data_IF_109196056810
#
_entry.id   IF_109196056810
#
_cell.length_a   1.000
_cell.length_b   1.000
_cell.length_c   1.000
_cell.angle_alpha   90.00
_cell.angle_beta   90.00
_cell.angle_gamma   90.00
#
_symmetry.space_group_name_H-M   'P 1'
#
loop_
_entity.id
_entity.type
_entity.pdbx_description
1 polymer ?
#
# COMPACT_ATOMS: atom_id res chain seq x y z
N UNK A 1 -1.70 15.50 30.93
CA UNK A 1 -2.31 15.82 29.35
C UNK A 1 -0.74 16.87 29.28
N UNK A 2 0.01 16.26 28.24
CA UNK A 2 1.83 16.85 28.37
C UNK A 2 1.45 18.29 27.09
N UNK A 3 0.57 18.04 25.90
CA UNK A 3 0.62 18.81 24.79
C UNK A 3 -0.87 19.84 24.83
N UNK A 4 -2.01 19.73 25.74
CA UNK A 4 -3.10 20.55 25.89
C UNK A 4 -3.77 20.06 24.61
N UNK A 5 -3.74 19.06 24.33
CA UNK A 5 -4.92 18.92 22.72
C UNK A 5 -5.55 17.82 23.29
N UNK A 6 -6.91 17.64 22.32
CA UNK A 6 -7.93 17.26 23.06
C UNK A 6 -7.85 15.65 22.04
N UNK A 7 -8.28 14.97 22.81
CA UNK A 7 -7.97 13.43 22.28
C UNK A 7 -9.57 13.10 22.20
N UNK A 8 -9.45 12.42 21.21
CA UNK A 8 -10.79 11.34 20.81
C UNK A 8 -10.39 10.16 20.61
N UNK A 9 -11.11 8.81 21.63
CA UNK A 9 -10.72 7.86 21.08
C UNK A 9 -11.77 7.04 20.60
N UNK A 10 -11.16 6.29 19.62
CA UNK A 10 -11.82 5.47 18.62
C UNK A 10 -11.81 3.92 18.69
N UNK A 11 -12.83 3.14 19.71
CA UNK A 11 -12.69 1.60 19.78
C UNK A 11 -13.05 1.07 18.45
N UNK A 12 -12.05 -0.53 17.94
CA UNK A 12 -12.95 -1.12 17.04
C UNK A 12 -13.89 -1.89 17.40
N UNK A 13 -13.99 -2.51 18.83
CA UNK A 13 -14.90 -2.93 19.52
C UNK A 13 -16.48 -2.38 19.05
N UNK A 14 -16.28 -0.67 19.91
CA UNK A 14 -17.41 0.19 19.12
C UNK A 14 -18.08 0.41 18.06
N UNK A 15 -17.13 0.03 17.01
CA UNK A 15 -17.52 0.75 15.46
C UNK A 15 -17.67 -0.62 14.94
N UNK A 16 -17.49 -1.73 15.19
CA UNK A 16 -17.06 -3.60 14.34
C UNK A 16 -17.74 -4.33 15.23
N UNK A 17 -18.02 -4.09 16.85
CA UNK A 17 -18.12 -5.50 17.35
C UNK A 17 -17.03 -6.22 17.62
N UNK A 18 -15.56 -6.08 16.82
CA UNK A 18 -14.39 -6.81 16.91
C UNK A 18 -13.50 -6.09 17.78
N UNK A 19 -12.54 -6.76 18.50
CA UNK A 19 -11.17 -6.29 18.45
C UNK A 19 -9.85 -6.79 17.52
N UNK A 20 -9.03 -6.21 17.78
CA UNK A 20 -7.84 -6.96 16.67
C UNK A 20 -7.30 -8.10 17.34
N UNK A 21 -7.45 -8.38 18.62
CA UNK A 21 -7.18 -9.94 19.33
C UNK A 21 -7.81 -10.74 18.54
N UNK A 22 -9.47 -10.93 18.83
CA UNK A 22 -10.49 -11.52 18.53
C UNK A 22 -10.43 -11.90 16.93
N UNK A 23 -10.30 -11.26 16.26
CA UNK A 23 -9.89 -11.06 14.50
C UNK A 23 -9.10 -11.85 14.47
N UNK A 24 -7.51 -11.65 15.14
CA UNK A 24 -5.95 -12.61 14.95
C UNK A 24 -6.58 -13.93 15.45
N UNK A 25 -7.54 -14.18 16.58
CA UNK A 25 -7.63 -15.55 16.90
C UNK A 25 -8.75 -16.66 16.08
N UNK A 26 -9.82 -15.89 15.36
CA UNK A 26 -10.13 -16.39 14.18
C UNK A 26 -9.89 -16.58 12.80
N UNK A 27 -8.48 -15.96 12.51
CA UNK A 27 -7.97 -15.93 10.98
C UNK A 27 -6.74 -16.17 11.14
N UNK A 28 -6.20 -16.04 12.62
CA UNK A 28 -4.62 -16.37 12.40
C UNK A 28 -3.99 -15.10 12.29
N UNK A 29 -2.66 -15.60 12.24
CA UNK A 29 -1.72 -14.47 12.33
C UNK A 29 -1.02 -13.75 10.79
N UNK A 30 -1.85 -14.91 9.56
CA UNK A 30 -1.85 -14.26 8.15
C UNK A 30 -2.64 -13.29 7.87
N UNK A 31 -2.34 -12.75 7.44
CA UNK A 31 -3.68 -11.74 6.26
C UNK A 31 -4.25 -10.73 7.70
N UNK A 32 -4.09 -10.80 8.97
CA UNK A 32 -5.13 -9.87 9.79
C UNK A 32 -4.32 -8.55 9.18
N UNK A 33 -3.23 -8.17 8.84
CA UNK A 33 -2.80 -6.48 8.29
C UNK A 33 -3.42 -6.12 7.49
N UNK A 34 -4.45 -6.85 6.80
CA UNK A 34 -5.24 -6.48 5.93
C UNK A 34 -6.76 -5.48 6.50
N UNK A 35 -7.13 -6.59 7.52
CA UNK A 35 -8.31 -6.34 8.62
C UNK A 35 -7.80 -5.25 9.67
N UNK A 36 -6.76 -4.86 9.73
CA UNK A 36 -6.18 -4.02 10.95
C UNK A 36 -6.22 -2.19 9.66
N UNK A 37 -5.92 -2.59 8.90
CA UNK A 37 -5.49 -1.40 7.97
C UNK A 37 -6.74 -1.09 7.09
N UNK A 38 -7.91 -1.89 6.92
CA UNK A 38 -9.20 -1.38 6.69
C UNK A 38 -9.83 -0.57 7.52
N UNK A 39 -9.90 -1.66 8.71
CA UNK A 39 -10.50 -0.99 10.37
C UNK A 39 -9.86 0.29 10.70
N UNK A 40 -8.83 0.26 10.56
CA UNK A 40 -8.29 2.02 10.98
C UNK A 40 -8.24 2.98 10.25
N UNK A 41 -8.37 3.08 8.76
CA UNK A 41 -8.68 3.73 7.61
C UNK A 41 -10.06 4.05 7.94
N UNK A 42 -11.19 3.38 7.87
CA UNK A 42 -12.44 3.57 8.25
C UNK A 42 -13.13 4.11 9.32
N UNK A 43 -12.08 3.75 10.38
CA UNK A 43 -12.61 4.22 12.24
C UNK A 43 -11.67 5.62 12.27
N UNK A 44 -11.04 6.13 11.42
CA UNK A 44 -10.25 8.15 11.29
C UNK A 44 -11.60 8.04 10.81
N UNK A 45 -11.74 8.01 9.18
CA UNK A 45 -13.09 8.92 8.52
C UNK A 45 -14.24 8.76 9.33
N UNK A 46 -14.52 7.85 9.69
CA UNK A 46 -15.99 8.10 11.56
C UNK A 46 -15.46 9.04 11.51
N UNK A 47 -14.30 8.60 12.68
CA UNK A 47 -14.06 9.45 13.89
C UNK A 47 -14.06 11.43 13.43
N UNK A 48 -13.76 11.11 12.03
CA UNK A 48 -13.23 12.87 11.70
C UNK A 48 -14.62 13.52 11.31
N UNK A 49 -15.56 12.60 10.65
CA UNK A 49 -17.43 13.10 10.77
C UNK A 49 -18.48 12.90 11.91
N UNK A 50 -17.52 12.38 13.07
CA UNK A 50 -18.20 12.76 14.42
C UNK A 50 -17.50 13.82 14.87
N UNK A 51 -16.79 14.40 14.81
CA UNK A 51 -15.97 15.51 14.97
C UNK A 51 -16.07 16.62 14.12
N UNK A 52 -16.88 16.55 12.64
CA UNK A 52 -17.35 17.91 11.57
C UNK A 52 -15.73 18.05 11.28
N UNK A 53 -14.60 17.36 11.01
CA UNK A 53 -13.38 17.07 10.81
C UNK A 53 -13.49 16.90 9.13
N UNK A 54 -13.23 18.18 8.38
CA UNK A 54 -12.88 17.99 6.83
C UNK A 54 -11.51 17.73 6.27
N UNK A 55 -10.39 17.56 7.31
CA UNK A 55 -9.05 17.20 7.39
C UNK A 55 -8.43 16.26 7.95
N UNK A 56 -8.04 15.28 7.30
CA UNK A 56 -7.01 14.43 8.54
C UNK A 56 -5.35 14.32 8.05
N UNK A 57 -4.85 14.53 9.09
CA UNK A 57 -3.01 14.20 9.09
C UNK A 57 -2.71 13.13 9.06
N UNK A 58 -1.79 12.78 8.83
CA UNK A 58 -0.99 11.75 9.22
C UNK A 58 -0.15 11.15 9.06
N UNK A 59 1.09 10.70 9.96
CA UNK A 59 2.39 10.53 10.16
C UNK A 59 3.09 9.82 9.11
N UNK A 60 2.71 9.87 7.97
CA UNK A 60 3.11 8.95 6.75
C UNK A 60 4.77 9.79 6.86
N UNK A 61 5.95 9.13 6.58
CA UNK A 61 7.10 9.89 6.21
C UNK A 61 7.98 9.33 4.76
N UNK A 62 9.23 9.87 4.44
CA UNK A 62 9.58 9.48 3.48
C UNK A 62 9.95 7.99 3.03
N UNK A 63 10.15 7.20 4.34
CA UNK A 63 10.63 5.82 4.21
C UNK A 63 9.63 4.62 3.81
N UNK A 64 8.32 5.29 4.72
CA UNK A 64 6.75 4.71 4.09
C UNK A 64 6.11 4.85 2.94
N UNK A 65 7.07 6.05 2.39
CA UNK A 65 6.21 6.40 0.84
C UNK A 65 7.16 5.51 0.09
N UNK A 66 8.90 5.32 0.26
CA UNK A 66 9.75 5.02 -0.74
C UNK A 66 8.99 3.28 -0.49
N UNK A 67 8.65 2.62 0.57
CA UNK A 67 8.09 1.14 0.34
C UNK A 67 7.35 1.22 -0.01
N UNK A 68 5.90 1.88 -0.04
CA UNK A 68 5.12 2.12 -0.81
C UNK A 68 5.53 2.27 -2.54
N UNK A 69 6.03 2.93 -2.76
CA UNK A 69 6.33 2.92 -4.31
C UNK A 69 6.95 1.70 -5.08
N UNK A 70 7.86 1.20 -4.01
CA UNK A 70 8.81 0.35 -4.24
C UNK A 70 8.09 -1.08 -4.39
N UNK A 71 6.79 -1.23 -3.34
CA UNK A 71 5.75 -2.62 -3.65
C UNK A 71 4.51 -2.25 -4.38
N UNK A 72 4.40 -1.28 -4.98
CA UNK A 72 3.29 -1.07 -6.43
C UNK A 72 4.36 -1.26 -7.49
N UNK A 73 5.51 -0.86 -7.74
CA UNK A 73 6.45 -1.06 -8.57
C UNK A 73 6.53 -2.61 -9.20
N UNK A 74 6.89 -3.18 -8.03
CA UNK A 74 7.33 -4.43 -8.31
C UNK A 74 6.15 -5.42 -8.25
N UNK A 75 4.56 -5.02 -8.12
CA UNK A 75 3.72 -5.66 -8.25
C UNK A 75 2.79 -5.17 -9.30
N UNK A 76 3.63 -4.31 -9.87
CA UNK A 76 2.74 -3.71 -11.26
C UNK A 76 1.74 -3.32 -11.14
N UNK A 77 1.67 -2.80 -9.92
CA UNK A 77 0.14 -1.84 -9.52
C UNK A 77 0.37 -0.42 -10.20
N UNK A 78 0.55 0.02 -11.00
CA UNK A 78 0.66 1.43 -10.92
C UNK A 78 -0.51 2.73 -11.27
N UNK A 79 -1.51 2.26 -11.57
CA UNK A 79 -2.55 3.27 -10.96
C UNK A 79 -2.60 3.90 -9.76
N UNK A 80 -2.51 2.95 -8.50
CA UNK A 80 -2.08 2.78 -7.13
C UNK A 80 -0.85 3.88 -7.04
N UNK A 81 0.34 4.31 -7.58
CA UNK A 81 1.46 4.59 -7.81
C UNK A 81 0.88 6.12 -7.42
N UNK A 82 0.07 6.54 -8.15
CA UNK A 82 -0.04 8.26 -8.97
C UNK A 82 -1.31 8.88 -7.31
N UNK A 83 -1.66 7.90 -7.07
CA UNK A 83 -2.68 8.79 -5.62
C UNK A 83 -1.70 8.07 -4.29
N UNK A 84 -0.57 7.33 -4.50
CA UNK A 84 -0.17 7.34 -3.34
C UNK A 84 1.48 8.11 -2.99
N UNK A 85 1.91 9.04 -3.91
CA UNK A 85 2.85 9.66 -3.79
C UNK A 85 2.02 11.10 -3.81
N UNK A 86 1.48 11.20 -3.99
CA UNK A 86 0.25 12.77 -3.67
C UNK A 86 0.22 12.91 -2.16
N UNK A 87 1.06 14.10 -1.74
CA UNK A 87 0.87 14.65 -0.08
C UNK A 87 -0.38 14.42 0.32
N UNK A 88 -1.26 15.71 -0.49
CA UNK A 88 -2.52 15.45 -0.64
C UNK A 88 -3.46 14.80 -0.76
N UNK A 89 -4.61 13.85 -0.50
CA UNK A 89 -5.13 13.02 -1.42
C UNK A 89 -6.44 13.18 -0.79
N UNK A 90 -7.67 13.13 -1.30
CA UNK A 90 -8.57 13.71 -1.90
C UNK A 90 -9.47 13.66 -2.80
N UNK A 91 -10.79 13.55 -3.11
CA UNK A 91 -11.18 13.57 -4.27
C UNK A 91 -12.46 14.12 -3.68
N UNK A 92 -13.43 14.96 -4.96
CA UNK A 92 -14.74 15.42 -4.58
C UNK A 92 -15.78 14.62 -3.89
N UNK A 93 -15.48 13.31 -4.14
CA UNK A 93 -16.30 12.28 -3.64
C UNK A 93 -16.25 11.70 -1.70
N UNK A 94 -15.08 12.03 -1.48
CA UNK A 94 -14.79 11.87 0.28
C UNK A 94 -15.02 13.28 0.39
N UNK A 95 -15.64 13.17 1.22
CA UNK A 95 -16.19 14.27 2.83
C UNK A 95 -14.51 14.62 3.20
N UNK A 96 -13.63 13.97 3.84
CA UNK A 96 -12.68 13.90 4.47
C UNK A 96 -11.23 13.76 3.63
N UNK A 97 -10.65 15.13 3.58
CA UNK A 97 -9.21 15.33 2.71
C UNK A 97 -8.38 14.30 3.82
N UNK A 98 -6.85 13.73 3.25
CA UNK A 98 -5.75 13.55 3.98
C UNK A 98 -5.02 14.25 3.52
N UNK A 99 -3.50 14.41 4.59
CA UNK A 99 -2.26 14.96 3.95
C UNK A 99 -1.08 13.95 4.56
N UNK A 100 0.04 14.00 4.06
CA UNK A 100 1.46 13.34 4.43
C UNK A 100 1.99 14.68 4.86
N UNK A 101 2.49 15.46 5.74
CA UNK A 101 2.90 16.60 6.06
C UNK A 101 4.61 16.15 6.17
N UNK A 102 4.75 14.67 6.81
CA UNK A 102 6.06 14.10 6.88
C UNK A 102 6.54 13.62 5.47
N UNK A 103 5.94 13.47 4.23
CA UNK A 103 6.38 12.86 3.32
C UNK A 103 7.95 13.20 2.61
N UNK A 104 8.72 14.07 3.15
CA UNK A 104 10.05 14.20 2.62
C UNK A 104 11.04 14.29 3.86
N UNK A 105 10.63 14.00 5.22
CA UNK A 105 11.23 13.82 6.45
C UNK A 105 11.50 12.59 6.17
N UNK A 106 12.90 11.81 6.59
CA UNK A 106 13.01 10.62 6.57
C UNK A 106 13.11 10.25 8.11
N UNK A 107 12.70 8.91 8.25
CA UNK A 107 12.32 8.53 9.79
C UNK A 107 13.60 8.81 10.37
N UNK A 108 14.40 8.55 10.30
CA UNK A 108 15.65 9.28 11.19
C UNK A 108 15.88 10.20 11.75
N UNK A 109 15.27 11.33 10.88
CA UNK A 109 15.20 12.63 11.48
C UNK A 109 14.58 13.32 12.80
N UNK A 110 12.90 12.11 12.11
CA UNK A 110 12.07 12.69 13.17
C UNK A 110 12.24 11.84 14.45
N UNK A 111 12.87 10.83 14.12
CA UNK A 111 12.69 9.94 16.03
C UNK A 111 13.88 10.82 16.56
N UNK A 112 15.15 11.24 15.68
CA UNK A 112 15.98 12.33 16.43
C UNK A 112 15.26 13.49 17.35
N UNK A 113 14.31 14.30 16.36
CA UNK A 113 13.62 15.18 16.89
C UNK A 113 12.83 14.81 17.45
N UNK A 114 12.02 13.82 17.72
CA UNK A 114 11.35 13.24 19.45
C UNK A 114 12.46 13.34 20.12
N UNK A 115 13.40 12.44 19.77
CA UNK A 115 14.46 12.75 20.88
C UNK A 115 14.71 13.97 21.65
N UNK A 116 15.12 14.64 20.67
CA UNK A 116 15.73 15.98 21.03
C UNK A 116 14.44 16.95 22.05
N UNK A 117 13.40 16.70 21.56
CA UNK A 117 12.17 17.04 22.19
C UNK A 117 11.65 16.44 23.35
N UNK A 118 12.31 15.95 23.63
CA UNK A 118 11.45 14.77 24.82
C UNK A 118 10.56 14.04 24.42
N UNK A 119 9.95 14.11 23.48
CA UNK A 119 8.15 13.91 22.81
C UNK A 119 8.25 12.13 23.38
N UNK A 120 7.08 11.72 24.15
CA UNK A 120 6.58 10.39 24.52
C UNK A 120 5.65 9.97 23.15
N UNK A 121 6.70 8.64 23.06
CA UNK A 121 5.96 7.98 21.80
C UNK A 121 6.27 6.22 22.48
N UNK A 122 5.49 5.45 21.16
CA UNK A 122 5.65 4.16 21.52
C UNK A 122 6.74 3.89 20.25
N UNK A 123 7.87 3.10 20.64
CA UNK A 123 8.61 2.64 19.96
C UNK A 123 8.76 0.95 19.90
N UNK A 124 7.60 0.19 20.19
CA UNK A 124 6.88 -0.98 19.89
C UNK A 124 6.36 -1.44 18.34
N UNK A 125 6.89 -2.22 18.02
CA UNK A 125 6.58 -2.71 16.74
C UNK A 125 4.89 -3.74 16.95
N UNK A 126 4.24 -3.42 16.33
CA UNK A 126 3.03 -4.73 16.40
C UNK A 126 3.86 -5.91 16.28
N UNK A 127 3.07 -6.52 17.70
CA UNK A 127 3.09 -7.96 17.58
C UNK A 127 2.44 -9.30 16.68
N UNK A 128 1.86 -8.85 15.62
CA UNK A 128 1.11 -9.04 14.40
C UNK A 128 2.06 -8.67 12.98
N UNK A 129 3.00 -8.22 13.03
CA UNK A 129 3.70 -6.86 11.89
C UNK A 129 4.85 -8.78 11.23
N UNK A 130 5.39 -9.17 11.83
CA UNK A 130 6.46 -9.97 11.28
C UNK A 130 6.38 -10.65 9.95
N UNK A 131 4.91 -10.94 10.24
CA UNK A 131 4.93 -11.74 8.65
C UNK A 131 4.13 -11.15 7.59
N UNK A 132 4.08 -9.81 7.78
CA UNK A 132 3.38 -8.74 6.63
C UNK A 132 4.90 -8.32 6.01
N UNK A 133 4.59 -8.54 4.37
CA UNK A 133 5.62 -8.51 2.98
C UNK A 133 6.27 -6.96 3.38
N UNK A 134 5.48 -6.10 4.03
CA UNK A 134 6.32 -4.55 3.93
C UNK A 134 7.67 -5.15 4.45
N UNK A 135 8.03 -5.69 5.39
CA UNK A 135 9.19 -6.24 6.08
C UNK A 135 9.96 -6.52 5.52
N UNK A 136 10.24 -6.99 4.16
CA UNK A 136 10.85 -6.94 3.10
C UNK A 136 11.41 -6.02 1.93
N UNK A 137 10.34 -5.24 1.87
CA UNK A 137 10.43 -3.90 1.08
C UNK A 137 11.30 -3.14 1.98
N UNK A 138 11.17 -2.94 3.30
CA UNK A 138 12.08 -1.95 4.65
C UNK A 138 13.39 -2.45 4.38
N UNK A 139 13.64 -3.43 4.67
CA UNK A 139 15.30 -4.34 4.38
C UNK A 139 15.49 -4.02 3.08
N UNK A 140 14.99 -3.99 1.81
CA UNK A 140 15.83 -3.37 0.66
C UNK A 140 16.31 -1.93 0.52
N UNK A 141 15.15 -1.23 0.99
CA UNK A 141 15.31 0.56 1.13
C UNK A 141 16.09 0.96 2.05
N UNK A 142 16.59 -0.18 3.33
CA UNK A 142 17.80 0.51 4.13
C UNK A 142 19.10 -0.27 3.83
N UNK A 143 18.97 -1.20 3.39
CA UNK A 143 20.19 -1.36 2.99
C UNK A 143 20.46 -1.03 1.46
N UNK A 144 19.47 -0.27 0.75
CA UNK A 144 20.23 0.94 -0.31
C UNK A 144 19.79 2.24 0.36
N UNK A 145 19.59 2.51 1.57
CA UNK A 145 20.42 3.96 2.04
C UNK A 145 21.27 3.83 2.44
N UNK A 146 21.94 2.73 3.10
CA UNK A 146 23.51 2.56 3.73
C UNK A 146 24.52 2.62 2.68
N UNK A 147 24.36 2.47 1.26
CA UNK A 147 25.01 2.38 -0.08
C UNK A 147 24.79 3.81 -0.62
N UNK A 148 23.68 4.48 -0.69
CA UNK A 148 23.67 5.73 -1.04
C UNK A 148 22.21 6.55 0.04
N UNK A 149 22.84 7.88 0.64
CA UNK A 149 21.92 8.25 1.74
C UNK A 149 20.84 9.28 0.74
N UNK A 150 21.32 9.69 -0.31
CA UNK A 150 19.71 9.84 -0.97
C UNK A 150 18.77 9.04 -1.48
N UNK A 151 18.68 7.39 -1.38
CA UNK A 151 18.20 6.39 -2.37
C UNK A 151 15.98 6.90 -2.11
N UNK A 152 16.81 7.16 -0.49
CA UNK A 152 15.08 7.23 0.10
C UNK A 152 13.88 7.93 -1.17
N UNK A 153 14.91 9.18 -1.43
CA UNK A 153 13.88 10.77 -1.23
C UNK A 153 14.06 10.42 -3.24
N UNK A 154 15.16 9.68 -3.71
CA UNK A 154 15.40 9.19 -4.88
C UNK A 154 14.35 8.24 -5.74
N UNK A 155 14.02 7.41 -4.82
CA UNK A 155 12.70 6.57 -4.86
C UNK A 155 11.37 7.45 -5.11
N UNK A 156 11.14 8.24 -3.87
CA UNK A 156 10.13 8.84 -3.80
C UNK A 156 9.98 10.06 -4.75
N UNK A 157 11.16 10.18 -5.18
CA UNK A 157 10.95 11.42 -6.63
C UNK A 157 10.65 10.69 -7.96
N UNK A 158 11.14 9.20 -8.05
CA UNK A 158 11.18 8.51 -9.71
C UNK A 158 9.31 8.23 -9.31
N UNK A 159 9.29 7.97 -8.07
CA UNK A 159 7.68 7.53 -7.98
C UNK A 159 6.43 8.31 -8.39
N UNK A 160 6.98 9.54 -7.90
CA UNK A 160 6.42 11.25 -8.48
C UNK A 160 6.43 11.46 -9.97
N UNK A 161 7.55 11.19 -10.76
CA UNK A 161 7.51 11.25 -11.72
C UNK A 161 6.78 9.61 -12.67
N UNK A 162 7.23 8.99 -12.48
CA UNK A 162 6.16 7.81 -12.77
C UNK A 162 4.47 7.60 -12.72
N UNK A 163 4.12 8.20 -11.61
CA UNK A 163 2.78 8.39 -11.34
C UNK A 163 2.22 9.78 -12.46
N UNK A 164 3.20 10.89 -12.91
CA UNK A 164 2.74 11.81 -14.00
C UNK A 164 2.78 10.71 -15.79
N UNK A 165 3.14 9.75 -15.75
CA UNK A 165 2.50 9.42 -16.54
C UNK A 165 1.45 8.30 -16.72
N UNK A 166 1.44 7.36 -15.74
CA UNK A 166 0.16 6.69 -15.79
C UNK A 166 -1.34 7.33 -16.33
N UNK A 167 -1.78 7.12 -17.43
CA UNK A 167 -3.66 7.02 -17.65
C UNK A 167 -4.26 7.55 -16.70
N UNK A 168 -4.58 8.74 -16.80
CA UNK A 168 -6.26 8.85 -15.67
C UNK A 168 -5.36 9.55 -14.12
N UNK A 169 -4.11 9.97 -13.63
CA UNK A 169 -3.30 10.79 -12.96
C UNK A 169 -4.31 12.24 -12.53
N UNK A 170 -5.24 12.12 -11.23
CA UNK A 170 -5.66 13.65 -11.23
C UNK A 170 -4.30 14.70 -11.93
N UNK A 171 -4.37 15.40 -12.38
CA UNK A 171 -3.30 16.52 -12.49
C UNK A 171 -3.34 17.45 -11.25
N UNK A 172 -2.33 17.22 -10.37
CA UNK A 172 -1.72 18.36 -9.73
C UNK A 172 -3.36 19.63 -9.12
N UNK A 173 -3.70 19.83 -8.35
CA UNK A 173 -4.59 21.21 -8.18
C UNK A 173 -3.47 22.12 -7.63
N UNK A 174 -2.08 22.41 -8.48
CA UNK A 174 -1.58 23.51 -7.77
C UNK A 174 -2.15 24.87 -8.93
N UNK A 175 -2.40 25.46 -7.71
CA UNK A 175 -3.06 27.01 -8.35
C UNK A 175 -3.08 28.32 -8.95
N UNK A 176 -2.16 27.52 -9.98
CA UNK A 176 -1.89 28.20 -11.02
C UNK A 176 -3.39 27.93 -11.96
N UNK A 177 -3.35 29.25 -12.52
CA UNK A 177 -4.48 29.57 -13.27
C UNK A 177 -4.17 28.66 -15.03
N UNK A 178 -4.61 27.58 -15.49
CA UNK A 178 -4.94 27.25 -16.53
C UNK A 178 -6.40 26.41 -16.94
N UNK A 179 -6.86 26.71 -17.80
CA UNK A 179 -8.23 26.40 -17.90
C UNK A 179 -7.92 24.99 -18.60
N UNK A 180 -8.14 23.61 -17.85
CA UNK A 180 -8.42 22.33 -18.93
C UNK A 180 -9.64 21.07 -17.76
N UNK A 181 -9.97 21.08 -18.81
CA UNK A 181 -11.77 20.16 -19.02
C UNK A 181 -11.61 19.32 -17.76
N UNK A 182 -12.66 19.52 -16.84
CA UNK A 182 -12.65 18.16 -15.74
C UNK A 182 -12.83 16.59 -16.83
N UNK A 183 -11.79 16.16 -16.30
CA UNK A 183 -11.92 14.49 -16.59
C UNK A 183 -11.92 13.81 -15.19
N UNK A 184 -13.18 13.51 -14.47
CA UNK A 184 -13.53 12.31 -13.38
C UNK A 184 -13.23 11.31 -13.88
N UNK A 185 -12.51 10.51 -13.29
CA UNK A 185 -12.25 8.92 -12.92
C UNK A 185 -12.30 8.87 -11.18
N UNK A 186 -13.08 7.31 -11.59
CA UNK A 186 -13.54 6.62 -10.35
C UNK A 186 -11.98 5.63 -9.47
N UNK A 187 -12.50 5.50 -8.22
CA UNK A 187 -11.90 5.19 -7.15
C UNK A 187 -12.10 3.11 -7.20
N UNK A 188 -10.44 2.75 -7.52
CA UNK A 188 -10.82 1.10 -6.68
C UNK A 188 -9.78 1.52 -5.16
N UNK A 189 -10.44 1.14 -4.51
CA UNK A 189 -10.15 1.16 -3.20
C UNK A 189 -8.52 1.76 -2.78
N UNK A 190 -8.62 2.75 -2.34
CA UNK A 190 -7.31 3.58 -1.34
C UNK A 190 -6.53 2.39 -0.38
N UNK A 191 -5.77 2.12 -0.85
CA UNK A 191 -4.69 1.41 -0.44
C UNK A 191 -3.17 1.70 -0.06
N UNK A 192 -3.02 2.78 0.58
CA UNK A 192 -2.05 3.13 0.70
C UNK A 192 -1.63 2.33 2.21
N UNK A 193 -1.16 1.13 2.11
CA UNK A 193 -0.90 0.00 3.50
C UNK A 193 -2.63 -1.11 3.60
N UNK A 194 -2.73 -1.56 2.42
CA UNK A 194 -3.43 -2.50 2.50
C UNK A 194 -3.63 -3.33 1.07
N UNK A 195 -2.85 -4.59 1.30
CA UNK A 195 -2.81 -5.55 0.15
C UNK A 195 -3.71 -6.59 0.42
N UNK A 196 -4.45 -5.96 0.04
CA UNK A 196 -6.26 -6.57 -0.74
C UNK A 196 -6.35 -6.11 -2.41
N UNK A 197 -5.80 -6.89 -2.87
CA UNK A 197 -6.28 -6.80 -4.30
C UNK A 197 -6.82 -8.09 -4.53
N UNK A 198 -8.16 -8.27 -5.06
CA UNK A 198 -8.94 -9.66 -5.10
C UNK A 198 -8.15 -9.96 -6.90
N UNK A 199 -7.48 -9.60 -7.33
CA UNK A 199 -7.29 -9.92 -8.91
C UNK A 199 -5.68 -10.46 -8.62
N UNK A 200 -5.53 -11.95 -7.91
CA UNK A 200 -4.63 -12.87 -7.71
C UNK A 200 -4.94 -13.94 -7.19
N UNK A 201 -6.17 -14.85 -7.20
CA UNK A 201 -5.64 -16.27 -7.27
C UNK A 201 -4.51 -17.17 -7.92
N UNK A 202 -3.64 -16.52 -7.14
CA UNK A 202 -2.66 -18.10 -7.73
C UNK A 202 -2.54 -18.22 -6.08
N UNK A 203 -2.17 -19.60 -5.96
CA UNK A 203 -1.80 -20.60 -5.04
C UNK A 203 -0.94 -20.00 -4.59
N UNK A 204 -1.63 -19.52 -2.94
CA UNK A 204 -1.28 -18.93 -1.43
C UNK A 204 -0.27 -19.37 -0.52
N UNK A 205 0.81 -19.47 -1.09
CA UNK A 205 2.27 -20.17 -0.30
C UNK A 205 3.81 -19.96 -1.24
N UNK A 206 3.70 -19.38 -2.76
CA UNK A 206 5.14 -19.59 -3.17
C UNK A 206 5.95 -18.33 -2.86
N UNK A 207 5.02 -17.18 -2.32
CA UNK A 207 6.03 -15.47 -2.09
C UNK A 207 6.29 -16.59 -0.25
N UNK A 208 5.64 -17.39 0.20
CA UNK A 208 6.35 -17.36 1.90
C UNK A 208 7.45 -18.47 2.13
N UNK A 209 6.94 -19.76 1.08
CA UNK A 209 8.21 -20.31 0.51
C UNK A 209 9.43 -19.91 -0.25
N UNK A 210 9.34 -18.98 -0.65
CA UNK A 210 10.94 -17.67 -1.03
C UNK A 210 11.27 -17.18 -0.09
N UNK A 211 10.10 -16.37 1.02
CA UNK A 211 10.66 -15.51 2.02
C UNK A 211 11.32 -16.77 3.22
N UNK A 212 10.80 -17.69 3.24
CA UNK A 212 11.82 -19.28 4.08
C UNK A 212 12.74 -19.29 3.54
N UNK A 213 12.75 -19.32 1.98
CA UNK A 213 14.23 -19.96 1.34
C UNK A 213 15.12 -18.79 1.54
N UNK A 214 14.67 -17.50 1.54
CA UNK A 214 15.43 -16.38 1.15
C UNK A 214 16.29 -16.32 2.80
N UNK A 215 15.58 -16.55 4.21
CA UNK A 215 15.78 -16.18 5.50
C UNK A 215 17.09 -17.23 5.64
N UNK A 216 16.47 -18.84 4.88
CA UNK A 216 17.27 -19.87 5.02
C UNK A 216 18.80 -19.34 4.53
N UNK A 217 19.00 -19.08 3.19
CA UNK A 217 19.85 -18.76 2.51
C UNK A 217 20.78 -17.15 3.62
N UNK A 218 20.11 -16.58 3.73
CA UNK A 218 21.13 -15.48 4.71
C UNK A 218 21.50 -16.13 6.00
N UNK A 219 20.61 -16.53 6.57
CA UNK A 219 21.16 -17.72 7.71
C UNK A 219 22.43 -18.43 7.29
N UNK A 220 22.84 -19.05 6.04
CA UNK A 220 23.88 -20.06 5.18
C UNK A 220 24.36 -18.89 4.91
N UNK A 221 24.94 -18.07 4.62
CA UNK A 221 25.40 -16.97 4.35
C UNK A 221 26.37 -16.44 5.43
N UNK A 222 25.60 -16.34 6.51
CA UNK A 222 25.83 -15.87 8.03
C UNK A 222 27.06 -17.05 8.53
N UNK A 223 27.05 -18.11 7.89
CA UNK A 223 27.98 -19.55 7.98
C UNK A 223 28.66 -20.00 7.38
N UNK A 224 29.20 -19.29 6.15
CA UNK A 224 30.22 -19.46 5.18
C UNK A 224 30.12 -20.47 4.51
N UNK A 225 28.88 -21.30 3.81
CA UNK A 225 28.75 -22.38 3.18
C UNK A 225 28.80 -22.16 2.01
N UNK A 226 29.41 -21.48 1.02
CA UNK A 226 29.85 -20.85 0.10
C UNK A 226 30.23 -21.66 -0.82
N UNK A 227 29.64 -23.37 -1.84
CA UNK A 227 30.93 -23.63 -2.74
C UNK A 227 30.21 -22.53 -4.06
N UNK A 228 31.55 -22.23 -4.57
CA UNK A 228 31.47 -21.85 -6.08
C UNK A 228 31.58 -22.76 -7.09
N UNK A 229 30.34 -22.37 -7.64
CA UNK A 229 29.99 -23.24 -8.73
C UNK A 229 30.27 -22.34 -10.39
N UNK A 230 31.31 -22.91 -10.79
CA UNK A 230 32.30 -22.52 -12.03
C UNK A 230 31.00 -23.16 -13.16
N UNK A 231 30.31 -22.38 -13.87
CA UNK A 231 29.55 -22.73 -15.08
C UNK A 231 30.38 -22.48 -16.09
N UNK A 232 30.28 -24.26 -17.20
CA UNK A 232 31.23 -24.28 -18.32
C UNK A 232 30.82 -23.05 -19.08
N UNK A 233 32.06 -22.61 -19.78
CA UNK A 233 31.48 -21.92 -20.75
C UNK A 233 30.52 -23.04 -22.39
N UNK A 234 29.73 -22.54 -23.19
CA UNK A 234 29.19 -22.90 -23.83
C UNK A 234 30.18 -22.56 -25.21
N UNK A 235 30.66 -23.44 -25.95
CA UNK A 235 31.13 -23.33 -27.50
C UNK A 235 30.37 -23.03 -28.27
N UNK A 236 30.66 -21.93 -29.30
CA UNK A 236 29.53 -21.35 -30.47
C UNK A 236 29.42 -22.52 -31.51
N UNK A 237 27.61 -22.94 -31.49
CA UNK A 237 27.14 -23.33 -32.82
C UNK A 237 26.50 -22.33 -33.92
N UNK A 238 27.21 -22.17 -34.47
CA UNK A 238 26.30 -21.09 -35.45
C UNK A 238 24.93 -21.82 -36.13
N UNK A 239 24.04 -21.07 -35.49
CA UNK A 239 22.68 -22.07 -36.62
C UNK A 239 22.36 -20.92 -37.52
N UNK A 240 22.08 -21.04 -38.93
CA UNK A 240 21.78 -20.72 -40.00
C UNK A 240 20.36 -19.94 -40.32
N UNK A 241 20.43 -18.93 -40.38
CA UNK A 241 19.50 -17.81 -40.41
C UNK A 241 18.60 -18.08 -42.02
N UNK A 242 16.85 -19.21 -41.01
CA UNK A 242 16.28 -18.89 -42.18
C UNK A 242 15.68 -17.48 -42.54
N UNK A 243 15.42 -17.23 -43.49
CA UNK A 243 14.30 -16.15 -44.10
C UNK A 243 12.74 -16.28 -43.88
N UNK A 244 12.44 -16.11 -42.46
CA UNK A 244 10.81 -15.90 -42.31
C UNK A 244 10.36 -14.72 -43.34
N UNK A 245 8.79 -14.74 -44.34
CA UNK A 245 8.51 -14.16 -45.38
C UNK A 245 7.93 -12.94 -44.40
N UNK A 246 7.80 -12.21 -45.29
CA UNK A 246 7.40 -10.65 -44.73
C UNK A 246 6.02 -10.23 -44.36
N UNK A 247 4.97 -10.30 -43.01
CA UNK A 247 4.08 -10.58 -42.66
C UNK A 247 3.62 -8.67 -43.37
N UNK A 248 3.00 -8.67 -43.65
CA UNK A 248 2.01 -7.05 -44.10
C UNK A 248 1.53 -6.75 -42.40
N UNK A 249 2.61 -6.09 -42.39
CA UNK A 249 1.71 -5.16 -41.16
C UNK A 249 0.47 -4.06 -41.62
N UNK A 250 -0.63 -4.07 -41.06
CA UNK A 250 -2.55 -3.90 -41.14
C UNK A 250 -1.76 -2.43 -39.90
N UNK A 251 -2.28 -1.05 -40.04
CA UNK A 251 -2.21 -0.59 -39.50
C UNK A 251 -3.44 -0.39 -38.12
N UNK A 252 -2.73 -1.45 -37.10
CA UNK A 252 -3.30 -1.33 -35.51
C UNK A 252 -3.85 -0.23 -34.90
N UNK A 253 -5.03 0.71 -35.15
CA UNK A 253 -4.99 1.55 -33.85
C UNK A 253 -4.93 1.05 -32.41
N UNK A 254 -3.79 1.48 -32.12
CA UNK A 254 -2.99 0.62 -30.41
C UNK A 254 -3.92 2.50 -29.65
N UNK A 255 -5.01 1.85 -29.40
CA UNK A 255 -5.80 2.33 -28.65
C UNK A 255 -5.89 1.78 -27.13
N UNK A 256 -5.13 1.72 -26.42
CA UNK A 256 -5.04 1.27 -25.05
C UNK A 256 -6.33 0.72 -25.00
N UNK A 257 -7.03 -0.31 -23.88
CA UNK A 257 -8.65 -0.51 -24.22
C UNK A 257 -8.64 0.24 -22.27
N UNK A 258 -9.93 0.82 -23.10
CA UNK A 258 -10.60 2.12 -22.17
C UNK A 258 -11.18 0.97 -20.98
N UNK A 259 -10.39 1.26 -19.62
CA UNK A 259 -10.84 0.62 -18.60
C UNK A 259 -12.06 1.27 -18.07
N UNK A 260 -13.16 0.27 -18.31
CA UNK A 260 -14.78 1.11 -18.02
C UNK A 260 -14.67 1.67 -16.54
N UNK A 261 -15.20 3.13 -16.16
CA UNK A 261 -15.14 3.95 -15.00
C UNK A 261 -15.96 3.36 -14.07
N UNK A 262 -15.79 2.76 -13.26
CA UNK A 262 -16.60 2.21 -11.78
C UNK A 262 -17.50 3.55 -11.22
N UNK A 263 -18.44 3.52 -11.16
CA UNK A 263 -19.41 4.46 -10.59
C UNK A 263 -18.86 4.34 -8.74
N UNK A 264 -18.89 5.48 -8.35
CA UNK A 264 -19.06 5.62 -6.68
C UNK A 264 -19.65 5.73 -6.57
N UNK A 265 -20.39 4.68 -5.40
CA UNK A 265 -21.61 4.65 -4.60
C UNK A 265 -21.44 4.39 -3.36
N UNK A 266 -22.51 4.31 -2.82
CA UNK A 266 -22.45 4.13 -0.84
C UNK A 266 -22.51 2.60 -0.37
N UNK A 267 -22.44 2.27 0.71
CA UNK A 267 -22.48 0.71 0.48
C UNK A 267 -23.69 0.63 1.20
N UNK A 268 -24.45 -0.48 1.24
CA UNK A 268 -25.43 -0.38 1.53
C UNK A 268 -26.03 -1.06 2.75
N UNK A 269 -24.68 -1.60 3.51
CA UNK A 269 -24.98 -2.02 4.77
C UNK A 269 -24.72 -0.77 6.01
N UNK A 270 -23.38 0.33 5.64
CA UNK A 270 -23.17 1.16 6.49
C UNK A 270 -23.11 2.71 5.56
N UNK A 271 -23.24 2.79 5.18
CA UNK A 271 -23.55 4.30 3.87
C UNK A 271 -21.88 4.62 3.57
N UNK A 272 -21.33 3.67 3.99
CA UNK A 272 -19.47 4.41 3.58
C UNK A 272 -18.99 4.25 2.21
N UNK A 273 -18.42 4.90 2.05
CA UNK A 273 -18.17 5.05 0.21
C UNK A 273 -17.40 3.95 -0.69
N UNK A 274 -17.84 3.53 -1.35
CA UNK A 274 -17.46 2.02 -2.07
C UNK A 274 -17.85 2.25 -3.76
N UNK A 275 -16.85 1.82 -4.31
CA UNK A 275 -17.36 1.41 -5.76
C UNK A 275 -17.79 0.25 -6.10
N UNK A 276 -18.20 -0.97 -4.84
CA UNK A 276 -19.19 -1.65 -4.96
C UNK A 276 -19.85 -1.78 -3.79
N UNK A 277 -21.16 -2.80 -3.89
CA UNK A 277 -22.73 -2.57 -3.16
C UNK A 277 -22.06 -2.70 -1.89
N UNK A 278 -21.19 -3.64 -1.39
CA UNK A 278 -20.57 -3.59 0.34
C UNK A 278 -19.13 -2.80 0.15
N UNK A 279 -18.83 -1.66 1.36
CA UNK A 279 -17.40 -1.80 1.31
C UNK A 279 -16.45 -2.55 2.16
N UNK A 280 -15.51 -2.79 1.73
CA UNK A 280 -14.56 -3.81 2.08
C UNK A 280 -14.82 -3.92 3.54
N UNK A 281 -14.57 -3.02 4.40
CA UNK A 281 -14.57 -3.55 5.65
C UNK A 281 -16.36 -3.92 6.58
N UNK A 282 -17.16 -3.96 5.16
CA UNK A 282 -18.48 -4.57 5.87
C UNK A 282 -18.30 -6.37 4.74
N UNK A 283 -17.30 -6.16 3.78
CA UNK A 283 -17.21 -7.69 3.29
C UNK A 283 -16.15 -8.23 4.20
N UNK A 284 -15.25 -7.97 4.60
CA UNK A 284 -14.51 -8.70 5.77
C UNK A 284 -15.22 -8.65 7.40
N UNK A 285 -16.13 -7.75 7.52
CA UNK A 285 -16.97 -8.59 8.86
C UNK A 285 -17.65 -9.51 8.93
N UNK A 286 -18.25 -9.34 7.54
CA UNK A 286 -18.95 -10.65 6.98
C UNK A 286 -18.02 -12.51 7.21
N UNK A 287 -17.03 -11.93 6.51
CA UNK A 287 -16.28 -13.22 6.68
C UNK A 287 -16.12 -13.25 7.88
N UNK A 288 -15.68 -12.54 8.78
CA UNK A 288 -15.58 -12.90 10.76
C UNK A 288 -16.58 -13.88 10.81
N UNK A 289 -17.76 -12.53 11.15
CA UNK A 289 -19.54 -13.32 11.40
C UNK A 289 -19.79 -14.30 11.19
N UNK A 290 -19.82 -14.83 9.95
CA UNK A 290 -19.83 -16.40 9.57
C UNK A 290 -19.23 -17.31 10.05
N UNK A 291 -17.77 -16.76 10.59
CA UNK A 291 -16.91 -18.08 11.01
C UNK A 291 -17.30 -18.09 13.10
N UNK A 292 -18.09 -17.30 12.86
CA UNK A 292 -18.41 -16.85 14.86
C UNK A 292 -19.31 -18.23 14.99
N UNK A 293 -18.82 -18.63 15.62
CA UNK A 293 -19.60 -19.96 16.12
C UNK A 293 -20.89 -19.41 16.95
N UNK A 294 -22.18 -19.98 16.49
CA UNK A 294 -23.66 -19.40 17.31
C UNK A 294 -23.25 -19.86 18.31
N UNK A 295 -23.20 -19.47 19.34
CA UNK A 295 -23.37 -19.85 20.58
C UNK A 295 -24.66 -19.32 20.97
N UNK A 296 -25.86 -20.00 20.35
CA UNK A 296 -27.10 -19.79 21.24
C UNK A 296 -27.21 -20.02 22.93
N UNK A 297 -27.26 -18.77 23.60
CA UNK A 297 -27.40 -18.84 25.23
C UNK A 297 -28.91 -19.39 25.67
#
# INVERSE_FOLDING_TARGET
MQYDMPLKIVGYDELYGWTMDQVVETIGKKGNCTYCGVFRRQALDRGAKMLGIKHVVTGHNADDVAETVLMNLLRGDLPRLSRSTSIVTGSNASEVKRSKPLKYAYEKEIVLYAHHKKLDYFSTECIYSPEAFRGSARSLIKNLEKVRPSAILDIVRSGEDMARLVPGAVPDSCGCKSNASSTQTPLEEDGAGGCGSTNGRAAGGEMAAMEKQLRENEAAEDKSLETEVTLPKAEGQRHDRKKQPNVRSKPGTNALPIIPKQKLGTCEKCGYMSSQKLCQACMLLEGLNKNRAEITI
#
